data_IF_781519074199
#
_entry.id   IF_781519074199
#
_cell.length_a   1.000
_cell.length_b   1.000
_cell.length_c   1.000
_cell.angle_alpha   90.00
_cell.angle_beta   90.00
_cell.angle_gamma   90.00
#
_symmetry.space_group_name_H-M   'P 1'
#
loop_
_entity.id
_entity.type
_entity.pdbx_description
1 polymer ?
#
# COMPACT_ATOMS: atom_id res chain seq x y z
N UNK A 1 11.05 2.84 37.96
CA UNK A 1 10.99 2.63 39.35
C UNK A 1 10.48 1.15 39.13
N UNK A 2 10.52 0.24 39.63
CA UNK A 2 10.08 -1.32 39.63
C UNK A 2 9.18 -1.51 40.87
N UNK A 3 8.11 -1.64 40.94
CA UNK A 3 6.95 -1.68 42.18
C UNK A 3 7.14 -3.18 42.66
N UNK A 4 7.88 -3.50 43.23
CA UNK A 4 8.50 -4.85 43.85
C UNK A 4 6.87 -5.53 44.54
N UNK A 5 6.07 -4.66 45.28
CA UNK A 5 4.92 -5.29 45.35
C UNK A 5 3.43 -6.10 44.57
N UNK A 6 3.53 -5.12 43.32
CA UNK A 6 3.35 -5.45 42.21
C UNK A 6 3.89 -6.60 41.91
N UNK A 7 4.82 -6.76 41.36
CA UNK A 7 5.65 -7.77 40.76
C UNK A 7 5.39 -9.39 41.45
N UNK A 8 5.93 -9.26 42.96
CA UNK A 8 5.62 -10.26 43.93
C UNK A 8 4.00 -10.77 43.63
N UNK A 9 3.26 -10.13 43.29
CA UNK A 9 1.54 -10.00 43.43
C UNK A 9 1.45 -10.76 42.50
N UNK A 10 1.70 -10.66 40.98
CA UNK A 10 2.06 -10.90 39.68
C UNK A 10 2.41 -11.97 39.78
N UNK A 11 3.80 -12.29 39.54
CA UNK A 11 4.73 -13.46 39.78
C UNK A 11 3.81 -14.68 40.54
N UNK A 12 3.67 -14.50 41.81
CA UNK A 12 2.79 -15.06 43.06
C UNK A 12 1.82 -16.02 41.96
N UNK A 13 1.12 -15.08 41.19
CA UNK A 13 -0.16 -15.51 40.63
C UNK A 13 0.25 -16.83 39.42
N UNK A 14 1.01 -16.37 38.74
CA UNK A 14 1.65 -16.89 37.75
C UNK A 14 1.90 -18.31 37.98
N UNK A 15 2.71 -18.47 38.86
CA UNK A 15 3.79 -19.78 39.41
C UNK A 15 2.23 -19.88 39.76
N UNK A 16 1.47 -20.02 41.04
CA UNK A 16 0.01 -20.68 40.71
C UNK A 16 -0.88 -21.54 39.98
N UNK A 17 -0.60 -20.90 38.54
CA UNK A 17 -1.17 -20.83 37.65
C UNK A 17 -0.56 -21.92 37.00
N UNK A 18 0.73 -21.99 37.22
CA UNK A 18 2.20 -23.37 36.14
C UNK A 18 1.96 -23.00 35.03
N UNK A 19 1.46 -21.17 34.48
CA UNK A 19 2.17 -20.51 33.53
C UNK A 19 1.94 -18.86 34.02
N UNK A 20 3.02 -18.12 32.58
CA UNK A 20 3.03 -16.64 32.96
C UNK A 20 1.51 -15.84 32.53
N UNK A 21 0.98 -15.10 32.91
CA UNK A 21 -0.49 -14.64 32.85
C UNK A 21 -0.42 -13.47 31.52
N UNK A 22 0.74 -13.35 30.94
CA UNK A 22 0.50 -12.61 29.85
C UNK A 22 1.30 -13.26 28.73
N UNK A 23 1.49 -14.46 28.90
CA UNK A 23 1.51 -15.50 27.75
C UNK A 23 1.77 -17.33 28.46
N UNK A 24 0.18 -17.57 28.16
CA UNK A 24 0.01 -18.84 29.05
C UNK A 24 0.85 -20.03 28.24
N UNK A 25 1.51 -19.86 26.82
CA UNK A 25 2.26 -20.59 26.65
C UNK A 25 3.79 -21.12 27.38
N UNK A 26 3.99 -20.14 28.22
CA UNK A 26 5.23 -19.61 28.40
C UNK A 26 5.53 -19.88 30.25
N UNK A 27 6.33 -20.99 30.88
CA UNK A 27 6.16 -20.76 32.41
C UNK A 27 6.54 -19.49 33.06
N UNK A 28 6.26 -19.66 34.50
CA UNK A 28 6.71 -18.14 35.15
C UNK A 28 7.49 -18.80 36.34
N UNK A 29 8.70 -18.13 36.29
CA UNK A 29 9.33 -17.42 35.31
C UNK A 29 9.88 -17.46 34.17
N UNK A 30 9.62 -16.24 32.91
CA UNK A 30 9.64 -16.80 31.87
C UNK A 30 10.88 -16.22 31.41
N UNK A 31 11.46 -16.54 30.48
CA UNK A 31 12.85 -16.49 29.64
C UNK A 31 13.26 -14.79 29.86
N UNK A 32 12.39 -13.84 29.21
CA UNK A 32 12.49 -12.24 29.47
C UNK A 32 12.61 -12.08 30.94
N UNK A 33 12.09 -12.52 32.10
CA UNK A 33 12.52 -12.64 33.48
C UNK A 33 13.97 -13.04 34.31
N UNK A 34 14.14 -14.16 33.22
CA UNK A 34 15.14 -14.82 33.94
C UNK A 34 16.16 -14.18 33.52
N UNK A 35 16.37 -13.89 32.45
CA UNK A 35 17.71 -13.15 31.53
C UNK A 35 17.64 -11.38 32.01
N UNK A 36 16.82 -10.50 31.56
CA UNK A 36 17.00 -8.95 32.12
C UNK A 36 16.60 -8.93 33.12
N UNK A 37 15.71 -9.71 34.30
CA UNK A 37 15.07 -9.14 35.55
C UNK A 37 14.10 -8.54 35.29
N UNK A 38 12.99 -8.47 34.20
CA UNK A 38 12.01 -7.85 33.69
C UNK A 38 10.65 -8.62 33.71
N UNK A 39 9.61 -8.48 34.52
CA UNK A 39 8.83 -8.66 34.48
C UNK A 39 7.39 -7.86 33.66
N UNK A 40 7.22 -8.52 32.52
CA UNK A 40 6.34 -7.64 31.49
C UNK A 40 5.00 -7.78 31.99
N UNK A 41 4.44 -8.65 32.77
CA UNK A 41 3.32 -8.70 33.09
C UNK A 41 2.69 -7.87 34.29
N UNK A 42 4.10 -7.66 35.41
CA UNK A 42 3.78 -6.46 36.00
C UNK A 42 4.17 -4.76 35.40
N UNK A 43 3.68 -4.94 34.28
CA UNK A 43 4.30 -3.93 33.49
C UNK A 43 5.39 -3.01 33.60
N UNK A 44 6.36 -3.92 33.78
CA UNK A 44 7.91 -3.35 33.80
C UNK A 44 8.54 -3.64 32.69
N UNK A 45 9.31 -2.22 32.00
CA UNK A 45 9.48 -2.20 30.73
C UNK A 45 11.27 -2.36 30.62
N UNK A 46 11.73 -3.17 29.98
CA UNK A 46 13.58 -3.49 29.53
C UNK A 46 13.64 -1.63 29.71
N UNK A 47 14.53 -1.38 30.08
CA UNK A 47 15.19 0.34 30.88
C UNK A 47 15.86 0.98 29.28
N UNK A 48 16.22 0.12 28.99
CA UNK A 48 17.14 0.31 27.18
C UNK A 48 16.10 -0.23 26.28
N UNK A 49 15.37 -0.60 26.10
CA UNK A 49 14.88 -0.36 24.80
C UNK A 49 14.89 0.44 24.08
N UNK A 50 15.83 -0.12 22.82
CA UNK A 50 16.20 0.91 21.67
C UNK A 50 15.33 1.49 20.79
N UNK A 51 15.86 2.65 20.87
CA UNK A 51 15.27 4.11 20.34
C UNK A 51 15.60 4.17 18.56
N UNK A 52 17.16 3.49 18.41
CA UNK A 52 17.15 3.74 17.11
C UNK A 52 17.48 1.95 16.36
N UNK A 53 16.37 1.29 16.14
CA UNK A 53 16.45 0.44 15.60
C UNK A 53 15.78 0.27 13.72
N UNK A 54 16.59 -0.14 12.88
CA UNK A 54 16.06 -0.34 11.66
C UNK A 54 14.42 -1.23 11.80
N UNK A 55 13.87 -0.40 11.51
CA UNK A 55 12.51 -1.02 11.29
C UNK A 55 12.14 -1.82 10.53
N UNK A 56 12.86 -2.16 9.52
CA UNK A 56 12.69 -3.22 8.49
C UNK A 56 13.19 -4.68 8.64
N UNK A 57 14.23 -4.29 9.68
CA UNK A 57 14.98 -5.67 10.33
C UNK A 57 14.30 -6.31 11.41
N UNK A 58 12.78 -5.63 11.68
CA UNK A 58 11.78 -6.58 12.62
C UNK A 58 10.69 -6.90 12.02
N UNK A 59 10.65 -6.87 10.33
CA UNK A 59 9.37 -7.81 9.94
C UNK A 59 10.23 -8.32 8.98
N UNK A 60 9.12 -9.35 8.72
CA UNK A 60 9.62 -10.49 7.85
C UNK A 60 9.49 -10.30 6.56
N UNK A 61 8.27 -9.39 6.03
CA UNK A 61 8.17 -8.65 4.55
C UNK A 61 7.51 -6.77 4.80
N UNK A 62 8.17 -6.22 4.15
CA UNK A 62 8.64 -4.82 4.71
C UNK A 62 7.66 -4.33 3.56
N UNK A 63 6.96 -3.41 4.06
CA UNK A 63 5.61 -2.53 3.46
C UNK A 63 4.35 -3.67 2.80
N UNK A 64 3.47 -3.14 1.77
CA UNK A 64 2.74 -3.64 0.82
C UNK A 64 2.78 -4.54 0.74
N UNK A 65 4.21 -5.98 0.48
CA UNK A 65 4.47 -6.96 0.62
C UNK A 65 4.12 -8.12 1.17
N UNK A 66 3.78 -7.74 2.57
CA UNK A 66 3.11 -8.15 3.76
C UNK A 66 1.39 -8.21 3.52
N UNK A 67 1.16 -7.84 2.96
CA UNK A 67 -0.56 -8.16 2.45
C UNK A 67 -0.62 -9.51 2.18
N UNK A 68 -2.22 -9.87 2.43
CA UNK A 68 -2.08 -11.01 2.15
C UNK A 68 -2.41 -11.10 0.12
N UNK A 69 -2.61 -12.22 -0.30
CA UNK A 69 -2.19 -12.43 -1.63
C UNK A 69 -3.89 -12.79 -2.02
N UNK A 70 -4.38 -11.91 -3.64
CA UNK A 70 -5.43 -11.44 -3.85
C UNK A 70 -5.77 -13.22 -4.06
N UNK A 71 -5.44 -13.95 -4.40
CA UNK A 71 -6.06 -15.42 -4.16
C UNK A 71 -6.67 -16.25 -2.97
N UNK A 72 -6.03 -15.69 -2.01
CA UNK A 72 -6.44 -16.30 -1.10
C UNK A 72 -7.28 -15.47 -0.24
N UNK A 73 -7.65 -13.62 -0.46
CA UNK A 73 -8.09 -12.81 -0.43
C UNK A 73 -9.94 -13.42 -0.87
N UNK A 74 -9.64 -13.67 -2.14
CA UNK A 74 -10.91 -14.07 -2.85
C UNK A 74 -11.32 -15.40 -1.96
N UNK A 75 -10.46 -15.99 -1.78
CA UNK A 75 -11.14 -17.75 -1.22
C UNK A 75 -11.89 -17.33 0.62
N UNK A 76 -11.17 -16.40 0.84
CA UNK A 76 -11.76 -16.16 2.11
C UNK A 76 -13.05 -15.19 1.88
N UNK A 77 -13.09 -14.28 1.22
CA UNK A 77 -14.10 -13.57 1.22
C UNK A 77 -15.74 -14.64 -0.04
N UNK A 78 -15.17 -15.51 -0.23
CA UNK A 78 -16.34 -16.42 -1.31
C UNK A 78 -16.98 -16.84 -0.27
N UNK A 79 -18.36 -16.55 -0.78
CA UNK A 79 -19.89 -16.95 -0.10
C UNK A 79 -20.40 -16.34 0.93
N UNK A 80 -19.88 -15.19 1.37
CA UNK A 80 -20.55 -14.25 2.26
C UNK A 80 -20.89 -13.47 1.50
N UNK A 81 -22.12 -13.16 2.42
CA UNK A 81 -23.51 -12.40 2.13
C UNK A 81 -23.17 -10.85 1.64
N UNK A 82 -23.54 -10.71 0.35
CA UNK A 82 -23.17 -9.03 -0.29
C UNK A 82 -23.83 -8.06 1.14
N UNK A 83 -23.81 -7.09 0.47
CA UNK A 83 -24.58 -5.71 1.33
C UNK A 83 -25.42 -5.44 0.63
N UNK A 84 -26.40 -5.24 1.64
CA UNK A 84 -27.45 -5.45 0.72
C UNK A 84 -28.43 -3.88 1.09
N UNK A 85 -27.95 -2.77 0.54
CA UNK A 85 -28.43 -1.37 0.69
C UNK A 85 -27.94 -0.90 -0.55
N UNK A 86 -29.67 0.25 -1.23
CA UNK A 86 -29.23 0.56 -2.84
C UNK A 86 -28.35 1.66 -2.49
N UNK A 87 -27.65 2.14 -1.75
CA UNK A 87 -26.70 3.02 -1.13
C UNK A 87 -25.69 2.68 -1.59
N UNK A 88 -25.01 1.79 -1.07
CA UNK A 88 -23.96 1.07 -1.52
C UNK A 88 -23.58 1.10 -3.14
N UNK A 89 -22.62 2.19 -3.58
CA UNK A 89 -22.55 2.43 -4.81
C UNK A 89 -21.03 1.62 -5.72
N UNK A 90 -20.42 1.07 -4.56
CA UNK A 90 -18.79 0.39 -4.77
C UNK A 90 -18.89 -0.32 -3.40
N UNK A 91 -18.46 -1.48 -3.50
CA UNK A 91 -18.65 -2.12 -2.57
C UNK A 91 -17.27 -3.79 -3.21
N UNK A 92 -16.64 -4.87 -1.82
CA UNK A 92 -15.78 -5.50 -1.82
C UNK A 92 -16.02 -6.20 -4.00
N UNK A 93 -16.63 -6.12 -4.25
CA UNK A 93 -17.09 -6.92 -5.53
C UNK A 93 -16.82 -6.77 -6.85
N UNK A 94 -16.13 -5.19 -7.13
CA UNK A 94 -15.62 -4.56 -7.94
C UNK A 94 -13.80 -4.68 -7.83
N UNK A 95 -13.72 -4.64 -7.06
CA UNK A 95 -12.01 -4.56 -6.35
C UNK A 95 -11.71 -3.13 -6.76
N UNK A 96 -12.10 -1.89 -6.64
CA UNK A 96 -12.43 -0.75 -6.28
C UNK A 96 -11.56 0.10 -5.10
N UNK A 97 -11.16 0.67 -5.18
CA UNK A 97 -9.64 0.68 -3.82
C UNK A 97 -10.12 1.39 -2.70
N UNK A 98 -11.43 2.11 -2.98
CA UNK A 98 -12.30 2.02 -1.77
C UNK A 98 -13.97 2.10 -1.94
N UNK A 99 -14.61 1.49 -0.38
CA UNK A 99 -16.32 1.13 -0.44
C UNK A 99 -16.90 2.92 -1.09
N UNK A 100 -18.31 2.93 -1.54
CA UNK A 100 -18.66 4.09 -1.65
C UNK A 100 -20.06 4.19 -1.37
N UNK A 101 -20.35 4.88 -0.13
CA UNK A 101 -21.83 4.86 -0.10
C UNK A 101 -22.61 6.13 0.13
N UNK A 102 -23.35 6.37 -0.88
CA UNK A 102 -24.30 7.49 -1.18
C UNK A 102 -25.34 7.73 -0.02
N UNK A 103 -24.58 9.30 0.41
CA UNK A 103 -25.66 10.11 1.24
C UNK A 103 -26.69 11.00 0.80
N UNK A 104 -26.39 11.95 -0.17
CA UNK A 104 -27.51 12.45 -0.87
C UNK A 104 -27.38 12.42 -2.72
N UNK A 105 -27.95 13.02 -3.40
CA UNK A 105 -27.71 13.05 -4.95
C UNK A 105 -25.88 13.63 -5.14
N UNK A 106 -25.79 14.48 -4.33
CA UNK A 106 -24.48 15.29 -4.65
C UNK A 106 -23.12 14.48 -4.00
N UNK A 107 -23.38 13.70 -3.09
CA UNK A 107 -22.57 13.36 -1.93
C UNK A 107 -22.43 11.82 -1.32
N UNK A 108 -21.23 11.04 -1.73
CA UNK A 108 -21.24 9.67 -1.13
C UNK A 108 -20.00 9.84 -0.58
N UNK A 109 -19.52 9.13 0.33
CA UNK A 109 -18.98 8.88 1.56
C UNK A 109 -17.84 7.62 0.57
N UNK A 110 -16.46 8.13 0.79
CA UNK A 110 -15.45 7.15 0.69
C UNK A 110 -14.97 6.77 1.83
N UNK A 111 -14.76 5.40 1.52
CA UNK A 111 -14.08 4.90 3.05
C UNK A 111 -12.77 3.95 2.00
N UNK A 112 -12.04 3.97 3.11
CA UNK A 112 -11.09 2.70 2.66
C UNK A 112 -9.90 2.88 4.01
N UNK A 113 -9.32 1.28 4.31
CA UNK A 113 -8.29 0.99 5.30
C UNK A 113 -7.25 0.54 4.68
N UNK A 114 -5.90 1.10 5.23
CA UNK A 114 -4.88 0.86 4.78
C UNK A 114 -3.61 0.63 5.99
N UNK A 115 -2.75 -0.38 6.10
CA UNK A 115 -1.86 -0.54 7.33
C UNK A 115 -1.17 -2.12 6.87
N UNK A 116 -0.20 -1.41 6.73
CA UNK A 116 1.38 -2.78 6.55
C UNK A 116 1.90 -2.17 7.52
N UNK A 117 3.33 -3.13 7.35
CA UNK A 117 4.34 -3.35 7.91
C UNK A 117 5.54 -2.33 7.40
N UNK A 118 6.31 -2.06 8.59
CA UNK A 118 7.74 -0.75 7.77
C UNK A 118 8.32 -1.64 6.75
N UNK A 119 8.39 -0.29 6.17
CA UNK A 119 8.92 -0.12 4.00
C UNK A 119 10.34 0.86 4.49
N UNK A 120 10.58 1.44 5.46
CA UNK A 120 11.67 2.52 5.63
C UNK A 120 12.02 2.15 7.11
N UNK A 121 13.45 2.53 7.40
CA UNK A 121 13.88 2.69 8.81
C UNK A 121 13.43 3.98 10.13
N UNK A 122 13.38 4.94 9.24
CA UNK A 122 13.01 5.87 9.91
C UNK A 122 12.00 6.02 10.47
N UNK A 123 11.65 5.85 11.47
CA UNK A 123 9.92 5.94 12.28
C UNK A 123 8.96 7.48 11.24
N UNK A 124 9.59 8.18 11.37
CA UNK A 124 8.65 9.37 10.83
C UNK A 124 8.49 9.51 9.46
N UNK A 125 8.80 9.25 8.55
CA UNK A 125 9.21 8.69 7.41
C UNK A 125 8.38 7.51 7.35
N UNK A 126 8.73 6.70 7.54
CA UNK A 126 7.40 5.04 7.93
C UNK A 126 5.57 5.88 8.22
N UNK A 127 5.93 6.83 9.33
CA UNK A 127 4.46 7.22 9.31
C UNK A 127 3.98 8.55 7.98
N UNK A 128 4.64 8.79 7.51
CA UNK A 128 4.57 9.69 6.04
C UNK A 128 4.36 8.67 5.26
N UNK A 129 4.96 7.95 5.00
CA UNK A 129 4.46 6.91 4.29
C UNK A 129 2.82 5.89 3.99
N UNK A 130 2.93 5.79 5.62
CA UNK A 130 2.14 4.91 6.37
C UNK A 130 0.31 5.96 5.84
N UNK A 131 0.54 7.76 6.07
CA UNK A 131 -0.58 8.10 5.67
C UNK A 131 -1.02 8.51 4.25
N UNK A 132 0.50 8.54 3.47
CA UNK A 132 -0.03 8.97 2.08
C UNK A 132 -0.46 7.77 1.40
N UNK A 133 0.00 6.54 1.45
CA UNK A 133 -0.75 5.73 1.02
C UNK A 133 -2.30 5.68 1.18
N UNK A 134 -2.41 5.42 2.77
CA UNK A 134 -3.83 5.50 3.27
C UNK A 134 -4.84 6.64 2.59
N UNK A 135 -4.39 7.71 2.01
CA UNK A 135 -5.23 8.57 1.96
C UNK A 135 -4.95 8.57 0.22
N UNK A 136 -4.23 7.44 -0.36
CA UNK A 136 -4.28 7.15 -1.89
C UNK A 136 -5.45 6.73 -2.60
N UNK A 137 -6.28 5.74 -1.88
CA UNK A 137 -7.19 5.25 -2.39
C UNK A 137 -8.69 6.12 -2.54
N UNK A 138 -8.34 7.47 -1.55
CA UNK A 138 -9.78 8.42 -1.99
C UNK A 138 -9.10 9.08 -3.19
N UNK A 139 -8.04 9.21 -3.13
CA UNK A 139 -7.69 9.91 -4.64
C UNK A 139 -7.70 9.40 -5.55
N UNK A 140 -7.67 7.79 -6.04
CA UNK A 140 -8.13 7.09 -7.00
C UNK A 140 -9.26 7.38 -7.12
N UNK A 141 -10.24 7.20 -6.35
CA UNK A 141 -11.60 7.00 -6.12
C UNK A 141 -12.18 8.88 -7.08
N UNK A 142 -11.36 9.77 -7.19
CA UNK A 142 -11.21 11.20 -7.46
C UNK A 142 -11.99 12.00 -6.53
N UNK A 143 -12.14 11.17 -5.26
CA UNK A 143 -12.54 11.61 -3.92
C UNK A 143 -11.49 12.97 -2.92
N UNK A 144 -12.37 13.12 -2.42
CA UNK A 144 -11.18 14.64 -1.42
C UNK A 144 -11.23 13.62 0.49
N UNK A 145 -10.47 13.28 0.77
CA UNK A 145 -10.23 12.85 1.89
C UNK A 145 -10.55 13.72 3.25
N UNK A 146 -11.24 13.27 4.24
CA UNK A 146 -11.41 14.75 5.21
C UNK A 146 -11.20 14.44 6.25
N UNK A 147 -10.93 13.08 6.86
CA UNK A 147 -10.73 12.44 8.43
C UNK A 147 -10.28 11.02 8.37
N UNK A 148 -9.04 10.60 9.13
CA UNK A 148 -8.59 9.68 9.46
C UNK A 148 -8.61 9.16 11.03
N UNK A 149 -8.84 7.48 10.95
CA UNK A 149 -8.81 7.21 12.58
C UNK A 149 -7.21 6.05 12.25
N UNK A 150 -6.00 6.74 13.07
CA UNK A 150 -4.56 5.76 12.99
C UNK A 150 -5.16 4.42 13.49
N UNK A 151 -4.36 2.91 13.27
CA UNK A 151 -4.26 1.98 14.13
C UNK A 151 -3.31 1.35 13.41
N UNK A 152 -2.71 1.02 14.71
CA UNK A 152 -1.24 0.19 15.18
C UNK A 152 -1.30 -0.76 15.75
N UNK A 153 -0.93 -1.62 15.17
CA UNK A 153 0.19 -2.55 15.84
C UNK A 153 1.72 -2.66 16.32
N UNK A 154 1.85 -2.74 17.78
CA UNK A 154 3.04 -2.24 18.39
C UNK A 154 3.63 -3.13 19.28
N UNK A 155 5.10 -3.36 19.17
CA UNK A 155 5.66 -4.47 20.41
C UNK A 155 6.27 -3.63 21.36
N UNK A 156 5.38 -2.93 22.01
CA UNK A 156 5.73 -1.95 23.12
C UNK A 156 6.46 -2.45 24.42
N UNK A 157 6.61 -3.52 24.42
CA UNK A 157 7.26 -4.17 25.88
C UNK A 157 9.15 -4.48 24.92
N UNK A 158 9.27 -4.20 23.38
CA UNK A 158 10.70 -4.73 23.16
C UNK A 158 11.16 -3.06 22.37
N UNK A 159 10.26 -2.34 22.15
CA UNK A 159 10.52 -1.12 21.60
C UNK A 159 10.39 -0.11 22.15
N UNK A 160 10.64 1.35 22.41
CA UNK A 160 10.78 2.55 22.99
C UNK A 160 9.28 3.21 22.49
N UNK A 161 8.40 3.67 23.47
CA UNK A 161 7.29 4.56 23.04
C UNK A 161 7.56 5.70 21.94
N UNK A 162 8.78 6.04 22.20
CA UNK A 162 9.43 6.95 20.91
C UNK A 162 9.21 6.61 19.92
N UNK A 163 9.56 5.51 19.48
CA UNK A 163 9.57 5.15 18.13
C UNK A 163 8.04 5.36 17.24
N UNK A 164 6.77 4.99 18.34
CA UNK A 164 5.26 4.98 17.90
C UNK A 164 5.31 6.20 18.28
N UNK A 165 5.69 7.13 18.95
CA UNK A 165 5.22 8.84 18.71
C UNK A 165 6.00 8.91 17.53
N UNK A 166 7.29 9.34 17.07
CA UNK A 166 7.87 9.86 15.71
C UNK A 166 6.77 9.18 14.83
N UNK A 167 6.52 7.51 14.73
CA UNK A 167 5.37 7.16 13.54
C UNK A 167 4.22 8.23 13.31
N UNK A 168 3.60 8.17 14.66
CA UNK A 168 2.11 8.65 14.82
C UNK A 168 2.53 10.22 14.13
N UNK A 169 3.35 11.27 14.67
CA UNK A 169 3.66 12.44 14.13
C UNK A 169 4.22 12.88 12.72
N UNK A 170 4.89 11.89 12.47
CA UNK A 170 4.84 11.43 10.65
C UNK A 170 3.48 11.50 10.04
N UNK A 171 2.29 10.51 10.26
CA UNK A 171 1.69 10.08 9.89
C UNK A 171 0.36 11.58 10.05
N UNK A 172 0.36 12.37 11.32
CA UNK A 172 -0.54 13.44 11.28
C UNK A 172 0.48 14.19 10.54
N UNK A 173 1.29 14.58 10.49
CA UNK A 173 2.25 15.91 9.36
C UNK A 173 1.52 15.65 8.14
N UNK A 174 1.60 14.47 7.67
CA UNK A 174 1.25 13.98 6.34
C UNK A 174 0.11 13.85 6.43
N UNK A 175 -1.13 14.16 7.35
CA UNK A 175 -2.55 13.87 7.04
C UNK A 175 -2.48 15.21 7.05
N UNK A 176 -2.66 16.20 7.86
CA UNK A 176 -2.22 17.86 7.65
C UNK A 176 -2.48 18.26 6.24
N UNK A 177 -1.31 17.63 5.71
CA UNK A 177 -0.63 18.64 4.42
C UNK A 177 -1.83 17.97 3.26
N UNK A 178 -1.92 16.48 3.22
CA UNK A 178 -3.46 16.15 2.70
C UNK A 178 -4.62 17.05 3.34
N UNK A 179 -4.90 17.89 4.39
CA UNK A 179 -5.87 18.86 4.32
C UNK A 179 -6.93 17.55 5.76
N UNK A 180 -6.62 16.19 5.97
CA UNK A 180 -7.10 15.75 6.80
C UNK A 180 -7.28 15.58 8.18
N UNK A 181 -8.57 15.93 8.99
CA UNK A 181 -8.26 15.81 10.41
C UNK A 181 -8.10 14.06 10.85
N UNK A 182 -7.22 14.23 11.75
CA UNK A 182 -7.53 12.88 12.52
C UNK A 182 -7.88 13.01 13.86
N UNK A 183 -9.23 11.85 14.10
CA UNK A 183 -9.92 11.61 14.73
C UNK A 183 -9.45 11.29 16.36
N UNK A 184 -8.62 10.16 15.92
CA UNK A 184 -8.18 9.45 17.03
C UNK A 184 -7.32 7.84 16.53
N UNK A 185 -7.69 6.86 16.70
CA UNK A 185 -7.59 5.52 16.44
C UNK A 185 -7.63 4.22 17.51
N UNK A 186 -6.84 3.35 17.18
CA UNK A 186 -6.59 2.16 17.97
C UNK A 186 -5.45 1.65 18.24
N UNK A 187 -5.15 0.88 18.82
CA UNK A 187 -3.71 0.36 19.27
C UNK A 187 -3.67 -0.90 19.93
N UNK A 188 -3.02 -1.69 19.45
CA UNK A 188 -2.96 -2.81 19.86
C UNK A 188 -1.67 -3.48 20.41
N UNK A 189 -1.21 -4.49 20.87
CA UNK A 189 -0.23 -5.36 21.14
C UNK A 189 0.48 -6.33 20.33
N UNK A 190 1.17 -6.43 19.44
CA UNK A 190 1.76 -7.00 18.68
C UNK A 190 3.44 -7.68 18.44
N UNK A 191 3.58 -8.38 18.21
CA UNK A 191 5.32 -8.89 17.80
C UNK A 191 5.82 -8.00 16.85
N UNK A 192 5.10 -7.58 15.68
CA UNK A 192 5.60 -6.84 14.33
C UNK A 192 4.75 -6.10 14.53
N UNK A 193 5.53 -4.41 14.08
CA UNK A 193 4.69 -3.14 13.88
C UNK A 193 4.34 -3.50 12.78
N UNK A 194 2.41 -2.97 12.74
CA UNK A 194 1.97 -2.89 11.66
C UNK A 194 1.40 -1.37 11.79
N UNK A 195 1.07 -0.04 10.74
CA UNK A 195 1.18 1.13 11.02
C UNK A 195 -0.35 1.12 9.62
N UNK A 196 -1.09 2.48 9.97
CA UNK A 196 -2.03 2.89 8.73
C UNK A 196 -2.78 3.54 9.27
N UNK A 197 -3.51 3.94 8.72
CA UNK A 197 -5.44 4.94 8.96
C UNK A 197 -6.91 4.11 8.17
N UNK A 198 -7.82 4.36 9.23
CA UNK A 198 -9.13 4.00 7.85
C UNK A 198 -9.32 5.70 7.58
N UNK A 199 -9.32 5.90 6.57
CA UNK A 199 -9.72 7.25 5.89
C UNK A 199 -11.08 7.32 5.27
N UNK A 200 -11.97 8.62 5.76
CA UNK A 200 -12.84 8.82 5.16
C UNK A 200 -13.03 10.19 4.82
N UNK A 201 -13.49 9.92 3.02
CA UNK A 201 -13.34 10.85 2.29
C UNK A 201 -14.92 11.33 1.55
N UNK A 202 -15.27 11.97 1.17
CA UNK A 202 -16.23 12.22 0.14
C UNK A 202 -15.86 12.58 -1.85
N UNK A 203 -17.05 12.03 -2.38
CA UNK A 203 -17.16 12.19 -3.82
C UNK A 203 -18.34 12.67 -4.05
N UNK A 204 -18.07 13.40 -5.57
CA UNK A 204 -19.75 13.43 -5.92
C UNK A 204 -20.23 11.99 -6.51
N UNK A 205 -21.57 11.36 -6.36
CA UNK A 205 -21.55 10.01 -7.32
C UNK A 205 -21.12 9.64 -8.41
N UNK A 206 -21.79 11.02 -9.27
CA UNK A 206 -21.33 10.72 -10.83
C UNK A 206 -20.12 11.11 -11.22
N UNK A 207 -19.27 11.57 -10.46
CA UNK A 207 -18.13 11.90 -11.01
C UNK A 207 -16.94 11.30 -10.17
N UNK A 208 -17.58 10.07 -9.73
CA UNK A 208 -16.07 8.98 -8.88
C UNK A 208 -15.31 8.24 -10.02
N UNK A 209 -14.35 8.08 -10.06
CA UNK A 209 -13.61 6.81 -10.97
C UNK A 209 -13.40 5.60 -9.69
N UNK A 210 -13.85 4.38 -10.98
CA UNK A 210 -14.34 3.47 -11.11
C UNK A 210 -13.19 2.60 -11.84
N UNK A 211 -12.89 1.21 -11.63
CA UNK A 211 -12.19 0.29 -12.17
C UNK A 211 -13.00 0.04 -13.73
N UNK A 212 -14.03 -0.06 -13.71
CA UNK A 212 -15.17 -0.69 -14.87
C UNK A 212 -15.75 0.34 -15.56
N UNK A 213 -14.90 1.40 -16.40
CA UNK A 213 -14.95 2.47 -16.98
C UNK A 213 -13.70 2.72 -18.20
N UNK A 214 -12.97 1.74 -18.49
CA UNK A 214 -11.80 1.81 -19.36
C UNK A 214 -12.52 1.60 -20.59
N UNK A 215 -12.23 2.61 -22.20
CA UNK A 215 -12.82 2.29 -23.49
C UNK A 215 -11.21 1.53 -24.17
N UNK A 216 -11.61 0.94 -25.24
CA UNK A 216 -11.14 1.16 -26.24
C UNK A 216 -10.72 2.08 -26.89
N UNK A 217 -9.23 2.42 -26.96
CA UNK A 217 -8.68 3.82 -27.16
C UNK A 217 -8.27 4.38 -26.05
N UNK A 218 -8.55 4.16 -25.24
CA UNK A 218 -7.79 4.94 -23.83
C UNK A 218 -6.61 4.83 -23.84
N UNK A 219 -5.50 5.68 -23.40
CA UNK A 219 -3.85 5.37 -23.31
C UNK A 219 -4.08 5.39 -21.21
N UNK A 220 -3.17 4.80 -21.42
CA UNK A 220 -2.97 4.19 -19.77
C UNK A 220 -1.62 5.25 -19.41
N UNK A 221 -1.86 6.12 -18.10
CA UNK A 221 -0.65 7.15 -18.06
C UNK A 221 -0.08 6.41 -16.59
N UNK A 222 0.48 6.17 -15.92
CA UNK A 222 1.32 5.75 -14.70
C UNK A 222 2.16 7.49 -14.16
N UNK A 223 1.77 7.66 -12.88
CA UNK A 223 1.74 9.42 -12.30
C UNK A 223 2.96 8.74 -11.50
N UNK A 224 3.81 7.74 -10.94
CA UNK A 224 5.22 7.81 -9.84
C UNK A 224 6.14 6.48 -10.65
N UNK A 225 7.36 6.22 -10.36
CA UNK A 225 7.84 5.11 -10.70
C UNK A 225 7.45 4.31 -10.22
N UNK A 226 8.11 2.54 -10.50
CA UNK A 226 8.29 1.25 -9.54
C UNK A 226 8.49 0.77 -9.30
N UNK A 227 9.01 -0.16 -8.65
CA UNK A 227 10.15 -0.90 -7.82
C UNK A 227 10.35 -1.07 -6.27
N UNK A 228 9.20 -0.04 -6.09
CA UNK A 228 9.73 0.35 -4.37
C UNK A 228 9.89 -1.18 -3.51
N UNK A 229 8.93 -2.23 -4.33
CA UNK A 229 9.22 -3.82 -3.49
C UNK A 229 10.45 -4.41 -3.18
N UNK A 230 10.78 -4.03 -5.21
CA UNK A 230 12.22 -4.83 -4.79
C UNK A 230 13.61 -3.92 -4.37
N UNK A 231 13.32 -2.40 -4.20
CA UNK A 231 14.30 -1.88 -3.42
C UNK A 231 14.20 -2.04 -1.58
N UNK A 232 12.94 -2.28 -1.58
CA UNK A 232 12.92 -2.58 -0.19
C UNK A 232 13.35 -3.91 0.65
N UNK A 233 13.08 -4.63 -0.19
CA UNK A 233 12.93 -6.05 0.26
C UNK A 233 15.01 -5.94 -0.41
N UNK A 234 15.52 -5.30 -1.06
CA UNK A 234 17.32 -5.41 -1.51
C UNK A 234 17.83 -4.40 -0.26
N UNK A 235 17.13 -3.34 0.65
CA UNK A 235 17.52 -3.04 1.69
C UNK A 235 17.38 -4.33 2.85
N UNK A 236 16.56 -4.55 2.85
CA UNK A 236 16.63 -5.84 4.23
C UNK A 236 17.95 -6.94 3.50
N UNK A 237 18.35 -7.22 2.41
CA UNK A 237 19.48 -7.63 2.50
C UNK A 237 21.02 -7.11 2.20
N UNK A 238 20.63 -5.48 2.55
CA UNK A 238 21.91 -4.80 2.20
C UNK A 238 23.05 -4.40 0.91
N UNK A 239 21.61 -5.28 -0.07
CA UNK A 239 22.35 -4.39 -1.68
C UNK A 239 21.64 -3.30 -1.89
N UNK A 240 20.47 -2.83 -1.47
CA UNK A 240 19.68 -1.63 -2.25
C UNK A 240 20.96 -0.17 -2.20
N UNK A 241 20.71 -0.22 -4.01
CA UNK A 241 21.40 1.12 -4.21
C UNK A 241 21.09 2.66 -3.10
N UNK A 242 21.73 3.56 -2.86
CA UNK A 242 21.83 4.35 -2.07
C UNK A 242 20.82 5.64 -2.86
N UNK A 243 21.04 5.75 -4.01
CA UNK A 243 19.92 6.69 -4.74
C UNK A 243 18.88 6.15 -4.74
N UNK A 244 18.33 5.13 -5.81
CA UNK A 244 16.82 4.42 -5.85
C UNK A 244 16.64 4.60 -4.24
N UNK A 245 16.95 3.77 -2.97
CA UNK A 245 16.09 4.11 -2.08
C UNK A 245 15.59 5.24 -1.46
N UNK A 246 16.78 6.48 -2.10
CA UNK A 246 16.40 7.99 -1.42
C UNK A 246 15.31 8.58 -2.68
N UNK A 247 14.95 8.24 -3.83
CA UNK A 247 14.19 8.58 -4.30
C UNK A 247 12.77 7.90 -4.14
N UNK A 248 12.93 6.52 -4.02
CA UNK A 248 11.97 5.62 -3.54
C UNK A 248 11.30 6.03 -2.80
N UNK A 249 11.95 6.71 -1.15
CA UNK A 249 11.67 7.05 0.30
C UNK A 249 10.45 7.88 -0.07
N UNK A 250 11.46 9.11 -1.08
CA UNK A 250 10.54 10.45 -1.49
C UNK A 250 9.47 10.13 -2.34
N UNK A 251 9.40 9.31 -3.06
CA UNK A 251 8.45 9.00 -4.12
C UNK A 251 6.97 8.14 -3.11
N UNK A 252 7.32 7.67 -1.98
CA UNK A 252 6.58 6.65 -1.08
C UNK A 252 6.02 8.03 -0.49
N UNK A 253 6.35 8.70 0.07
CA UNK A 253 6.10 10.10 0.82
C UNK A 253 4.72 11.44 0.30
N UNK A 254 5.14 11.53 -1.33
CA UNK A 254 4.62 12.19 -1.71
C UNK A 254 2.91 12.06 -2.01
N UNK A 255 1.96 12.49 -1.80
CA UNK A 255 0.81 12.70 -2.54
C UNK A 255 -0.02 12.30 -3.31
N UNK A 256 -0.87 11.62 -3.77
CA UNK A 256 -1.52 11.30 -5.13
C UNK A 256 -2.43 12.40 -5.69
N UNK A 257 -2.35 13.46 -4.47
CA UNK A 257 -3.44 14.87 -4.56
C UNK A 257 -3.31 15.40 -6.30
N UNK A 258 -1.83 15.77 -6.33
CA UNK A 258 -2.13 16.17 -7.10
C UNK A 258 -2.55 16.03 -8.68
N UNK A 259 -2.24 14.40 -9.08
CA UNK A 259 -2.44 13.32 -9.97
C UNK A 259 -3.92 13.79 -9.94
N UNK A 260 -4.69 13.18 -8.53
CA UNK A 260 -6.15 12.96 -8.58
C UNK A 260 -6.68 14.72 -9.48
N UNK A 261 -6.33 15.63 -9.10
CA UNK A 261 -6.60 16.85 -8.93
C UNK A 261 -7.01 17.05 -10.69
N UNK A 262 -5.84 16.50 -10.85
CA UNK A 262 -5.35 16.60 -12.62
C UNK A 262 -6.92 16.09 -13.41
N UNK A 263 -6.87 14.74 -13.15
CA UNK A 263 -7.09 13.53 -13.69
C UNK A 263 -8.80 14.35 -13.26
N UNK A 264 -9.11 14.70 -12.20
CA UNK A 264 -10.67 14.88 -12.07
C UNK A 264 -11.04 16.09 -12.91
N UNK A 265 -10.12 17.37 -12.96
CA UNK A 265 -10.27 18.29 -13.83
C UNK A 265 -10.76 18.04 -15.27
N UNK A 266 -9.41 17.01 -15.81
CA UNK A 266 -9.76 16.47 -16.91
C UNK A 266 -10.85 15.72 -17.65
N UNK A 267 -11.73 15.08 -16.73
CA UNK A 267 -12.81 14.29 -15.99
C UNK A 267 -12.77 13.04 -16.90
N UNK A 268 -11.27 12.48 -15.76
CA UNK A 268 -11.10 11.29 -16.12
C UNK A 268 -12.49 9.98 -15.29
N UNK A 269 -12.87 9.16 -15.56
CA UNK A 269 -13.62 7.90 -15.23
C UNK A 269 -13.37 6.44 -14.71
N UNK A 270 -11.77 6.40 -15.01
CA UNK A 270 -11.07 5.34 -14.48
C UNK A 270 -9.44 5.25 -14.03
N UNK A 271 -9.07 5.09 -13.10
CA UNK A 271 -7.77 4.84 -12.63
C UNK A 271 -7.67 4.34 -11.28
N UNK A 272 -6.69 3.54 -10.65
CA UNK A 272 -6.08 3.07 -9.16
C UNK A 272 -4.79 3.49 -9.27
N UNK A 273 -4.52 3.57 -7.72
CA UNK A 273 -3.39 3.79 -6.91
C UNK A 273 -2.78 2.03 -7.33
N UNK A 274 -1.46 2.11 -7.07
CA UNK A 274 -0.36 1.36 -7.46
C UNK A 274 -0.24 0.48 -6.27
N UNK A 275 -0.64 -0.74 -5.86
CA UNK A 275 -0.08 -0.91 -4.30
C UNK A 275 0.25 -2.55 -4.37
N UNK A 276 0.10 -3.24 -3.19
CA UNK A 276 0.83 -4.38 -3.20
C UNK A 276 0.67 -5.60 -4.26
N UNK A 277 -0.37 -5.26 -5.31
CA UNK A 277 -0.50 -6.39 -6.08
C UNK A 277 0.28 -6.04 -7.39
N UNK A 278 1.01 -5.15 -7.38
CA UNK A 278 1.67 -4.83 -8.63
C UNK A 278 1.36 -4.03 -9.19
N UNK A 279 1.89 -3.64 -10.52
CA UNK A 279 1.26 -3.15 -11.88
C UNK A 279 0.30 -3.90 -12.86
N UNK A 280 0.46 -5.34 -11.90
CA UNK A 280 0.34 -6.04 -13.05
C UNK A 280 -1.25 -6.48 -12.45
N UNK A 281 -1.47 -6.24 -11.62
CA UNK A 281 -2.59 -6.69 -10.63
C UNK A 281 -4.05 -5.74 -10.51
N UNK A 282 -3.41 -4.71 -10.75
CA UNK A 282 -4.37 -3.59 -11.00
C UNK A 282 -4.51 -3.27 -12.54
N UNK A 283 -3.94 -3.28 -13.65
CA UNK A 283 -4.15 -3.70 -14.72
C UNK A 283 -4.94 -4.53 -14.99
N UNK A 284 -5.00 -5.60 -14.53
CA UNK A 284 -6.14 -7.33 -14.39
C UNK A 284 -7.11 -6.58 -13.98
N UNK A 285 -7.04 -6.10 -13.00
CA UNK A 285 -8.49 -5.19 -12.58
C UNK A 285 -9.19 -4.31 -13.51
N UNK A 286 -8.27 -3.38 -13.91
CA UNK A 286 -9.08 -2.33 -14.98
C UNK A 286 -9.60 -3.31 -16.43
N UNK A 287 -9.18 -4.06 -16.31
CA UNK A 287 -9.08 -5.09 -17.52
C UNK A 287 -10.28 -6.33 -17.88
N UNK A 288 -10.34 -6.36 -16.62
CA UNK A 288 -11.74 -7.26 -16.28
C UNK A 288 -12.58 -6.69 -15.95
N UNK A 289 -13.04 -5.52 -14.96
CA UNK A 289 -13.47 -5.12 -14.67
C UNK A 289 -14.35 -4.11 -15.50
N UNK A 290 -13.03 -3.55 -16.62
CA UNK A 290 -14.16 -2.76 -17.85
C UNK A 290 -14.32 -3.91 -19.17
N UNK A 291 -13.93 -4.79 -18.82
CA UNK A 291 -14.26 -5.63 -20.34
C UNK A 291 -13.69 -5.23 -21.52
N UNK A 292 -12.40 -5.26 -21.53
CA UNK A 292 -11.77 -5.13 -22.24
C UNK A 292 -10.01 -5.35 -21.81
N UNK A 293 -9.07 -5.26 -23.07
CA UNK A 293 -7.73 -5.79 -23.40
C UNK A 293 -6.98 -4.59 -23.65
N UNK A 294 -5.52 -5.05 -22.80
CA UNK A 294 -5.13 -4.09 -22.43
C UNK A 294 -3.33 -4.31 -23.12
N UNK A 295 -2.82 -3.37 -23.93
CA UNK A 295 -1.41 -3.46 -24.08
C UNK A 295 -0.25 -2.71 -23.54
N UNK A 296 0.90 -2.77 -22.56
CA UNK A 296 1.82 -2.37 -22.29
C UNK A 296 3.63 -2.28 -22.85
N UNK A 297 3.65 -1.35 -22.50
CA UNK A 297 5.27 -1.24 -22.88
C UNK A 297 6.04 -1.39 -21.96
N UNK A 298 7.43 -2.11 -21.30
CA UNK A 298 7.84 -2.40 -20.71
C UNK A 298 9.09 -1.09 -20.56
N UNK A 299 9.62 -0.80 -21.43
CA UNK A 299 10.83 0.41 -21.54
C UNK A 299 9.71 1.73 -21.64
N UNK A 300 8.51 1.79 -21.68
CA UNK A 300 7.85 2.75 -21.18
C UNK A 300 7.70 3.22 -19.61
N UNK A 301 7.85 2.11 -18.86
CA UNK A 301 7.37 2.33 -17.46
C UNK A 301 9.01 3.08 -16.59
N UNK A 302 7.90 4.07 -15.96
CA UNK A 302 9.16 4.75 -15.03
C UNK A 302 9.73 3.75 -13.74
N UNK A 303 10.81 3.74 -13.47
CA UNK A 303 11.16 2.51 -12.93
C UNK A 303 12.38 3.21 -11.75
N UNK A 304 12.80 3.24 -10.37
CA UNK A 304 13.36 3.92 -9.81
C UNK A 304 15.06 2.93 -10.09
N UNK A 305 16.19 3.97 -9.87
CA UNK A 305 17.62 3.49 -10.39
C UNK A 305 18.11 2.24 -9.60
N UNK A 306 18.81 1.61 -10.04
CA UNK A 306 19.02 0.30 -9.77
C UNK A 306 18.09 -1.15 -9.83
N UNK A 307 16.80 -0.66 -9.96
CA UNK A 307 15.60 -1.53 -9.64
C UNK A 307 15.98 -2.37 -10.64
N UNK A 308 16.24 -2.73 -11.99
CA UNK A 308 16.21 -3.44 -13.14
C UNK A 308 16.97 -4.57 -13.20
N UNK A 309 18.69 -3.72 -12.42
CA UNK A 309 19.36 -4.32 -12.04
C UNK A 309 19.75 -5.73 -10.89
N UNK A 310 19.05 -5.03 -10.38
CA UNK A 310 18.69 -6.32 -8.79
C UNK A 310 17.52 -6.81 -9.35
N UNK A 311 16.51 -6.24 -10.25
CA UNK A 311 15.84 -7.76 -10.63
C UNK A 311 16.29 -9.04 -11.58
N UNK A 312 17.34 -8.48 -12.40
CA UNK A 312 18.36 -9.28 -12.94
C UNK A 312 18.85 -10.10 -12.39
N UNK A 313 19.39 -9.49 -10.99
CA UNK A 313 19.88 -10.38 -9.67
C UNK A 313 19.42 -11.00 -9.38
N UNK A 314 18.24 -11.57 -9.69
CA UNK A 314 17.02 -12.38 -8.86
C UNK A 314 16.78 -11.31 -7.80
N UNK A 315 17.26 -10.57 -7.59
CA UNK A 315 16.98 -9.49 -5.98
C UNK A 315 15.71 -8.97 -6.18
N UNK A 316 14.42 -9.58 -5.25
CA UNK A 316 13.15 -10.43 -5.66
C UNK A 316 12.42 -10.04 -4.32
N UNK A 317 11.27 -9.67 -4.24
CA UNK A 317 11.04 -10.26 -2.69
C UNK A 317 9.83 -11.84 -2.91
N UNK A 318 9.34 -12.56 -2.00
CA UNK A 318 8.17 -13.57 -2.02
C UNK A 318 6.84 -12.80 -2.66
N UNK A 319 7.03 -11.39 -2.33
CA UNK A 319 5.44 -11.05 -2.96
C UNK A 319 5.23 -10.84 -4.91
N UNK A 320 6.22 -11.00 -5.22
CA UNK A 320 6.43 -10.99 -6.91
C UNK A 320 6.09 -12.23 -7.39
N UNK A 321 6.40 -13.45 -6.75
CA UNK A 321 5.83 -14.80 -7.26
C UNK A 321 4.60 -15.09 -6.79
N UNK A 322 3.99 -14.69 -5.60
CA UNK A 322 2.38 -14.33 -5.48
C UNK A 322 1.50 -13.89 -6.04
N UNK A 323 1.97 -12.07 -6.48
CA UNK A 323 1.38 -11.49 -7.59
C UNK A 323 1.35 -12.21 -8.99
N UNK A 324 2.63 -12.55 -9.21
CA UNK A 324 2.87 -13.76 -10.86
C UNK A 324 1.48 -14.79 -10.33
N UNK A 325 1.54 -15.60 -9.46
CA UNK A 325 0.32 -17.02 -9.34
C UNK A 325 -0.88 -16.23 -9.66
N UNK A 326 -1.19 -14.97 -8.92
CA UNK A 326 -2.76 -14.47 -9.47
C UNK A 326 -2.73 -13.87 -10.92
N UNK A 327 -1.68 -12.89 -11.21
CA UNK A 327 -1.50 -12.49 -12.35
C UNK A 327 -1.13 -12.46 -13.82
N UNK A 328 -1.12 -13.53 -13.70
CA UNK A 328 0.05 -14.33 -14.86
C UNK A 328 -1.13 -15.06 -15.79
N UNK A 329 -2.48 -15.30 -15.50
CA UNK A 329 -3.67 -15.93 -15.73
C UNK A 329 -3.78 -14.61 -17.10
N UNK A 330 -3.31 -13.64 -16.51
CA UNK A 330 -4.28 -12.05 -17.60
C UNK A 330 -2.89 -11.59 -18.34
N UNK A 331 -1.43 -11.64 -17.92
CA UNK A 331 -0.63 -11.54 -18.76
C UNK A 331 0.07 -12.58 -19.50
N UNK A 332 -0.11 -12.05 -20.74
CA UNK A 332 0.77 -12.24 -21.90
C UNK A 332 1.82 -11.77 -22.37
N UNK A 333 3.29 -12.23 -22.39
CA UNK A 333 4.62 -11.71 -22.78
C UNK A 333 4.70 -11.76 -24.39
N UNK A 334 5.03 -11.20 -24.59
CA UNK A 334 5.32 -10.79 -26.21
C UNK A 334 6.99 -11.32 -26.17
N UNK A 335 7.11 -12.21 -27.26
CA UNK A 335 8.79 -12.69 -27.51
C UNK A 335 9.09 -11.82 -27.65
N UNK A 336 10.78 -11.54 -26.95
CA UNK A 336 11.52 -10.52 -26.52
C UNK A 336 10.83 -9.31 -25.98
N UNK A 337 9.61 -9.27 -25.63
CA UNK A 337 10.00 -8.19 -24.24
C UNK A 337 10.86 -7.87 -23.31
N UNK A 338 11.48 -9.09 -22.45
CA UNK A 338 12.83 -9.65 -21.67
C UNK A 338 11.32 -9.83 -20.27
N UNK A 339 12.01 -10.69 -19.76
CA UNK A 339 11.59 -11.44 -18.71
C UNK A 339 11.45 -10.69 -17.23
N UNK A 340 12.50 -9.60 -16.98
CA UNK A 340 12.80 -8.65 -16.61
C UNK A 340 11.74 -7.37 -16.51
N UNK A 341 11.48 -7.36 -17.49
CA UNK A 341 9.69 -6.10 -17.48
C UNK A 341 8.34 -7.01 -17.25
N UNK A 342 9.07 -8.28 -17.40
CA UNK A 342 7.76 -9.44 -16.91
C UNK A 342 7.76 -9.22 -14.90
N UNK A 343 8.79 -9.51 -14.95
CA UNK A 343 8.76 -9.58 -13.01
C UNK A 343 8.72 -8.03 -12.60
N UNK A 344 9.10 -7.08 -12.92
CA UNK A 344 8.74 -5.65 -12.62
C UNK A 344 7.15 -5.82 -12.75
N UNK A 345 6.25 -6.03 -13.32
CA UNK A 345 5.20 -6.05 -13.08
C UNK A 345 4.37 -6.16 -12.00
N UNK A 346 5.52 -7.25 -11.76
CA UNK A 346 4.62 -8.12 -10.13
C UNK A 346 5.13 -7.62 -9.04
N UNK A 347 6.08 -6.62 -9.10
CA UNK A 347 6.73 -6.21 -8.11
C UNK A 347 5.83 -5.57 -7.13
N UNK A 348 5.76 -5.89 -5.96
CA UNK A 348 4.56 -4.92 -5.14
C UNK A 348 5.22 -3.72 -5.06
N UNK A 349 3.87 -2.55 -4.92
CA UNK A 349 4.46 -1.17 -4.57
C UNK A 349 4.03 -0.85 -3.10
N UNK A 350 4.18 0.29 -2.74
CA UNK A 350 4.19 1.02 -1.42
C UNK A 350 3.80 2.20 -1.59
N UNK A 351 2.91 3.24 -1.76
CA UNK A 351 2.52 4.59 -2.02
C UNK A 351 2.91 4.67 -3.14
N UNK A 352 2.17 4.00 -4.10
CA UNK A 352 2.94 4.06 -5.69
C UNK A 352 1.91 5.55 -6.09
N UNK A 353 1.77 5.47 -7.82
CA UNK A 353 1.56 6.13 -8.09
C UNK A 353 0.10 5.71 -8.62
N UNK A 354 -0.55 6.96 -9.46
CA UNK A 354 -1.84 6.59 -10.14
C UNK A 354 -1.87 5.98 -11.51
N UNK A 355 -2.63 4.72 -11.78
CA UNK A 355 -2.67 4.73 -13.06
C UNK A 355 -4.27 4.86 -13.71
N UNK A 356 -3.60 6.03 -14.57
CA UNK A 356 -4.97 6.71 -15.21
C UNK A 356 -5.31 5.92 -16.47
N UNK A 357 -6.41 5.72 -16.79
CA UNK A 357 -7.04 5.35 -18.33
C UNK A 357 -7.83 6.70 -18.93
N UNK A 358 -7.35 7.21 -19.82
CA UNK A 358 -7.87 8.50 -20.15
C UNK A 358 -8.02 8.34 -21.65
N UNK A 359 -9.02 9.12 -22.58
CA UNK A 359 -9.18 9.34 -23.73
C UNK A 359 -7.61 9.79 -24.61
N UNK A 360 -7.56 9.13 -25.68
CA UNK A 360 -5.92 9.54 -26.70
C UNK A 360 -6.16 11.02 -26.78
N UNK A 361 -7.51 11.57 -26.59
CA UNK A 361 -7.91 13.33 -27.73
C UNK A 361 -6.96 14.04 -26.60
N UNK A 362 -7.37 13.68 -24.93
CA UNK A 362 -7.23 14.20 -23.71
C UNK A 362 -6.19 14.06 -22.82
N UNK A 363 -5.37 13.39 -23.60
CA UNK A 363 -4.10 12.74 -22.71
C UNK A 363 -2.77 13.62 -22.73
N UNK A 364 -2.68 14.25 -23.71
CA UNK A 364 -1.78 15.44 -23.74
C UNK A 364 -1.96 16.60 -23.12
N UNK A 365 -2.98 17.17 -23.52
CA UNK A 365 -3.44 18.14 -21.95
C UNK A 365 -3.43 17.84 -20.44
N UNK A 366 -3.52 16.33 -20.29
CA UNK A 366 -3.10 15.71 -19.03
C UNK A 366 -2.16 15.49 -18.51
N UNK A 367 -1.21 15.30 -19.19
CA UNK A 367 0.07 15.29 -18.99
C UNK A 367 0.96 16.69 -18.98
N UNK A 368 0.27 17.39 -19.45
CA UNK A 368 1.09 18.86 -19.60
C UNK A 368 0.05 19.52 -18.20
N UNK A 369 -0.92 19.09 -17.68
CA UNK A 369 -1.70 19.77 -16.33
C UNK A 369 -0.55 18.49 -15.35
N UNK A 370 -0.55 17.42 -15.21
CA UNK A 370 0.07 16.85 -14.33
C UNK A 370 1.56 16.92 -14.15
N UNK A 371 2.43 17.26 -15.06
CA UNK A 371 3.53 18.37 -15.26
C UNK A 371 3.54 19.40 -15.07
N UNK A 372 2.45 20.39 -14.63
CA UNK A 372 2.32 21.53 -14.18
C UNK A 372 2.12 21.86 -12.70
N UNK A 373 1.57 20.14 -12.35
CA UNK A 373 1.37 20.36 -10.96
C UNK A 373 2.68 19.52 -9.77
N UNK A 374 3.60 19.06 -10.32
CA UNK A 374 4.71 18.66 -10.38
C UNK A 374 5.28 17.06 -10.25
N UNK A 375 3.80 16.72 -11.06
CA UNK A 375 3.88 15.30 -11.40
C UNK A 375 5.08 14.95 -12.56
N UNK A 376 6.07 14.50 -12.16
CA UNK A 376 7.12 14.44 -13.48
C UNK A 376 7.73 13.67 -13.95
N UNK A 377 7.46 12.62 -13.18
CA UNK A 377 7.42 10.78 -13.71
C UNK A 377 6.34 10.59 -14.31
N UNK A 378 4.74 11.43 -14.52
CA UNK A 378 3.34 11.06 -15.02
C UNK A 378 4.02 10.55 -16.71
N UNK A 379 3.74 9.29 -17.05
CA UNK A 379 4.09 8.80 -18.66
C UNK A 379 2.89 7.75 -19.03
N UNK A 380 2.77 7.73 -20.45
CA UNK A 380 1.78 7.12 -21.09
C UNK A 380 2.76 5.49 -21.02
N UNK A 381 2.24 4.43 -20.42
CA UNK A 381 3.18 3.40 -20.65
C UNK A 381 2.11 1.65 -21.60
N UNK A 382 1.03 2.70 -21.91
CA UNK A 382 0.21 1.53 -22.30
C UNK A 382 -0.78 1.81 -23.22
N UNK A 383 -2.20 0.93 -23.90
CA UNK A 383 -3.20 1.75 -23.96
C UNK A 383 -4.05 0.67 -24.11
N UNK A 384 -5.85 0.92 -23.62
CA UNK A 384 -6.68 -0.08 -23.84
C UNK A 384 -7.12 -0.67 -25.75
N UNK A 385 -6.69 -1.78 -25.91
CA UNK A 385 -7.09 -2.06 -26.83
C UNK A 385 -8.05 -2.49 -28.03
N UNK A 386 -8.95 -3.24 -27.11
CA UNK A 386 -10.44 -4.14 -27.41
C UNK A 386 -11.18 -4.13 -26.41
N UNK A 387 -12.43 -4.53 -26.86
CA UNK A 387 -12.95 -5.15 -26.03
C UNK A 387 -12.86 -6.75 -25.77
N UNK A 388 -12.63 -6.96 -24.61
CA UNK A 388 -12.07 -8.75 -24.35
C UNK A 388 -12.19 -8.90 -22.97
N UNK A 389 -11.82 -10.39 -22.53
CA UNK A 389 -11.99 -10.95 -21.44
C UNK A 389 -10.87 -10.48 -20.37
N UNK A 390 -9.97 -9.67 -20.77
CA UNK A 390 -9.00 -8.73 -19.75
C UNK A 390 -8.20 -9.26 -19.70
N UNK A 391 -7.46 -9.45 -20.90
CA UNK A 391 -5.97 -9.83 -21.32
C UNK A 391 -5.26 -8.73 -20.91
N UNK A 392 -3.97 -8.72 -20.99
CA UNK A 392 -3.27 -7.73 -21.28
C UNK A 392 -1.36 -8.11 -22.06
N UNK A 393 -1.34 -7.81 -22.66
CA UNK A 393 0.15 -7.77 -23.54
C UNK A 393 1.26 -7.11 -23.20
N UNK A 394 2.26 -7.69 -22.46
CA UNK A 394 3.51 -6.96 -22.40
C UNK A 394 4.43 -7.46 -23.45
N UNK A 395 4.76 -5.87 -24.18
CA UNK A 395 5.58 -5.73 -25.12
C UNK A 395 7.00 -4.90 -24.63
N UNK A 396 8.31 -4.63 -25.43
CA UNK A 396 9.03 -4.03 -25.05
C UNK A 396 8.98 -2.93 -25.74
N UNK A 397 8.35 -2.56 -26.62
CA UNK A 397 8.29 -1.16 -27.01
C UNK A 397 6.81 -0.88 -27.80
N UNK A 398 6.57 0.57 -27.50
CA UNK A 398 5.18 1.06 -28.01
C UNK A 398 5.79 0.40 -29.97
N UNK A 399 4.33 -0.45 -30.39
CA UNK A 399 4.41 -0.13 -31.85
C UNK A 399 4.82 1.08 -32.83
N UNK A 400 5.14 1.12 -33.07
CA UNK A 400 5.37 2.50 -34.46
C UNK A 400 4.21 3.06 -34.59
N UNK A 401 4.03 4.60 -34.62
CA UNK A 401 2.67 5.09 -35.01
C UNK A 401 2.42 4.68 -36.32
#
# INVERSE_FOLDING_TARGET
MIDYKKRKRVMGRSIRLGHCICNPKEPCPCDLFKRKNVCLCSGEREEDAPENVPLTSLVENAGCASKISQEDLKKALSGLPRAFDPRVLVSSDTCDDAGVFKLDARTALVQSVDVFTPVVDDPYVFGQIAAANSVSDIYAMGGRPLTALSIIAFPIERLSPRIMNKMLQGGIDKLREAGVAVLGGHSIKDKEIKFGFAVTGVVHPDRMTVNSKARPGDLLILTKPIGTGTLSFARQIGKAPAEGLADSERSMTELNRAAAEAMTAAGVTTATDITGFGLAGHLSEIAVQSGVELEVYGEAIPVFDGVMDLIRDGVVSGAVERNRDYASTYVKTQKGAGEDFETLLYDPQTSGGLLIAVRKSKAPALLAALKKRGVGYATVIGRVTRKGPGKILLRRKAPPN
#
